data_IF_449264759063
#
_entry.id   IF_449264759063
#
_cell.length_a   1.000
_cell.length_b   1.000
_cell.length_c   1.000
_cell.angle_alpha   90.00
_cell.angle_beta   90.00
_cell.angle_gamma   90.00
#
_symmetry.space_group_name_H-M   'P 1'
#
loop_
_entity.id
_entity.type
_entity.pdbx_description
1 polymer ?
#
# COMPACT_ATOMS: atom_id res chain seq x y z
N UNK A 1 -35.25 44.82 -54.76
CA UNK A 1 -36.94 44.97 -54.03
C UNK A 1 -36.93 44.08 -53.53
N UNK A 2 -37.76 43.49 -52.17
CA UNK A 2 -37.20 42.51 -50.98
C UNK A 2 -37.76 41.73 -51.41
N UNK A 3 -37.82 40.45 -50.68
CA UNK A 3 -38.43 39.63 -49.85
C UNK A 3 -38.01 38.40 -50.51
N UNK A 4 -36.85 37.40 -49.01
CA UNK A 4 -37.06 36.83 -47.95
C UNK A 4 -38.10 35.24 -47.82
N UNK A 5 -37.58 34.46 -47.32
CA UNK A 5 -38.30 33.08 -46.99
C UNK A 5 -38.67 32.25 -47.95
N UNK A 6 -38.20 30.76 -47.79
CA UNK A 6 -38.40 30.18 -46.48
C UNK A 6 -37.63 28.57 -46.98
N UNK A 7 -36.74 28.34 -45.70
CA UNK A 7 -35.55 27.36 -44.76
C UNK A 7 -36.79 26.13 -44.63
N UNK A 8 -36.42 24.84 -45.01
CA UNK A 8 -36.92 24.01 -44.57
C UNK A 8 -35.96 22.90 -44.99
N UNK A 9 -34.89 22.40 -44.79
CA UNK A 9 -34.17 21.13 -44.41
C UNK A 9 -34.53 20.11 -43.93
N UNK A 10 -34.62 18.67 -43.40
CA UNK A 10 -35.12 17.71 -43.07
C UNK A 10 -34.21 16.61 -43.61
N UNK A 11 -33.25 17.04 -42.89
CA UNK A 11 -31.65 15.80 -42.67
C UNK A 11 -31.31 14.79 -41.29
N UNK A 12 -32.37 13.77 -41.35
CA UNK A 12 -32.59 12.47 -40.14
C UNK A 12 -30.80 12.01 -40.93
N UNK A 13 -30.19 12.28 -39.98
CA UNK A 13 -28.67 11.34 -39.57
C UNK A 13 -29.15 10.56 -38.24
N UNK A 14 -29.09 9.19 -38.61
CA UNK A 14 -28.56 8.38 -37.31
C UNK A 14 -27.36 8.83 -36.80
N UNK A 15 -27.60 8.83 -35.31
CA UNK A 15 -26.60 9.11 -34.70
C UNK A 15 -26.36 7.25 -34.21
N UNK A 16 -25.56 6.40 -34.45
CA UNK A 16 -24.63 5.06 -33.88
C UNK A 16 -24.11 5.65 -32.79
N UNK A 17 -24.38 5.37 -31.79
CA UNK A 17 -24.42 5.84 -30.13
C UNK A 17 -23.89 4.41 -29.73
N UNK A 18 -22.50 4.06 -29.92
CA UNK A 18 -21.41 2.77 -29.52
C UNK A 18 -20.89 3.05 -28.00
N UNK A 19 -21.72 3.18 -27.12
CA UNK A 19 -21.18 2.92 -25.62
C UNK A 19 -20.04 1.72 -25.64
N UNK A 20 -19.31 2.16 -25.65
CA UNK A 20 -17.80 1.05 -25.65
C UNK A 20 -17.89 2.28 -23.35
N UNK A 21 -18.23 1.36 -23.03
CA UNK A 21 -17.57 1.89 -21.63
C UNK A 21 -16.55 1.29 -21.66
N UNK A 22 -15.41 2.54 -21.04
CA UNK A 22 -13.88 2.27 -21.02
C UNK A 22 -13.90 2.57 -19.80
N UNK A 23 -13.00 1.37 -18.91
CA UNK A 23 -12.71 1.35 -17.55
C UNK A 23 -12.10 2.69 -17.44
N UNK A 24 -12.39 3.32 -16.27
CA UNK A 24 -11.83 4.37 -15.72
C UNK A 24 -10.27 4.28 -15.58
N UNK A 25 -9.65 4.88 -16.37
CA UNK A 25 -8.32 5.06 -15.91
C UNK A 25 -8.02 5.71 -14.47
N UNK A 26 -7.91 5.81 -13.42
CA UNK A 26 -7.42 5.88 -12.00
C UNK A 26 -6.83 7.55 -12.67
N UNK A 27 -7.46 8.71 -12.05
CA UNK A 27 -7.39 10.08 -12.43
C UNK A 27 -5.61 9.68 -11.16
N UNK A 28 -4.90 10.78 -12.43
CA UNK A 28 -3.46 11.17 -11.90
C UNK A 28 -3.93 11.66 -10.22
N UNK A 29 -2.99 11.62 -9.21
CA UNK A 29 -3.46 11.77 -7.87
C UNK A 29 -2.20 12.95 -8.06
N UNK A 30 -2.85 14.31 -7.53
CA UNK A 30 -2.63 15.77 -7.64
C UNK A 30 -1.25 15.52 -6.44
N UNK A 31 0.01 16.42 -7.31
CA UNK A 31 0.88 15.81 -6.11
C UNK A 31 0.76 17.09 -4.38
N UNK A 32 1.01 16.69 -3.42
CA UNK A 32 0.92 17.13 -2.35
C UNK A 32 0.11 16.55 -1.33
N UNK A 33 -0.93 15.72 -1.81
CA UNK A 33 -2.44 15.10 -1.30
C UNK A 33 -1.69 13.28 -0.24
N UNK A 34 -1.86 13.15 0.96
CA UNK A 34 -1.03 13.14 1.65
C UNK A 34 -2.29 11.38 1.39
N UNK A 35 -1.18 10.52 1.24
CA UNK A 35 -1.77 8.87 0.65
C UNK A 35 -1.72 7.66 2.17
N UNK A 36 -3.03 7.40 2.43
CA UNK A 36 -2.58 5.90 3.61
C UNK A 36 -2.69 4.88 2.56
N UNK A 37 -1.32 4.50 2.43
CA UNK A 37 -1.10 3.40 1.29
C UNK A 37 -1.38 2.29 1.55
N UNK A 38 -1.45 1.25 2.32
CA UNK A 38 -2.10 0.09 2.46
C UNK A 38 -3.40 0.34 2.77
N UNK A 39 -3.54 1.17 3.96
CA UNK A 39 -5.25 1.19 4.42
C UNK A 39 -5.94 1.46 3.16
N UNK A 40 -5.88 2.17 2.19
CA UNK A 40 -6.69 2.27 0.86
C UNK A 40 -6.67 1.16 -0.10
N UNK A 41 -5.85 0.04 0.34
CA UNK A 41 -5.63 -0.88 -0.58
C UNK A 41 -6.63 -1.87 -0.06
N UNK A 42 -6.38 -1.95 1.26
CA UNK A 42 -7.58 -3.09 1.59
C UNK A 42 -9.13 -2.75 2.09
N UNK A 43 -9.34 -1.53 1.88
CA UNK A 43 -10.68 -1.31 1.95
C UNK A 43 -11.29 -0.88 0.78
N UNK A 44 -10.16 -1.67 -0.34
CA UNK A 44 -11.60 -1.90 -1.97
C UNK A 44 -11.26 -3.04 -2.19
N UNK A 45 -10.18 -4.14 -1.92
CA UNK A 45 -10.27 -5.43 -1.90
C UNK A 45 -9.35 -5.75 -3.50
N UNK A 46 -8.36 -4.29 -4.11
CA UNK A 46 -8.45 -4.32 -5.28
C UNK A 46 -6.85 -5.50 -5.63
N UNK A 47 -6.35 -5.86 -4.89
CA UNK A 47 -4.93 -6.94 -4.72
C UNK A 47 -5.36 -8.23 -4.20
N UNK A 48 -6.57 -8.07 -3.24
CA UNK A 48 -6.39 -9.61 -2.35
C UNK A 48 -7.84 -9.20 -2.08
N UNK A 49 -8.02 -10.53 -1.39
CA UNK A 49 -9.35 -11.55 -1.33
C UNK A 49 -9.77 -12.19 -0.33
N UNK A 50 -8.87 -12.71 0.39
CA UNK A 50 -8.98 -13.31 1.25
C UNK A 50 -7.75 -12.97 2.35
N UNK A 51 -8.40 -12.93 3.45
CA UNK A 51 -7.60 -12.39 4.83
C UNK A 51 -7.81 -13.85 5.74
N UNK A 52 -5.94 -13.87 6.61
CA UNK A 52 -5.82 -14.81 7.37
C UNK A 52 -5.20 -14.17 8.46
N UNK A 53 -5.25 -14.87 9.51
CA UNK A 53 -4.81 -14.83 11.20
C UNK A 53 -3.44 -15.55 11.24
N UNK A 54 -2.21 -15.09 11.50
CA UNK A 54 -1.31 -16.26 11.45
C UNK A 54 -0.73 -15.90 12.89
N UNK A 55 -0.11 -17.13 13.15
CA UNK A 55 0.48 -16.64 14.73
C UNK A 55 1.63 -17.87 14.67
N UNK A 56 2.68 -17.73 13.89
CA UNK A 56 3.36 -19.18 13.96
C UNK A 56 4.83 -18.63 14.65
N UNK A 57 5.56 -17.53 14.47
CA UNK A 57 6.73 -17.29 14.54
C UNK A 57 7.16 -15.71 15.08
N UNK A 58 8.05 -15.35 15.63
CA UNK A 58 8.54 -13.90 15.52
C UNK A 58 9.00 -13.23 14.46
N UNK A 59 8.29 -12.53 14.10
CA UNK A 59 8.88 -12.05 12.77
C UNK A 59 9.27 -10.37 12.71
N UNK A 60 10.56 -9.95 11.96
CA UNK A 60 10.10 -9.00 11.76
C UNK A 60 9.68 -9.05 10.16
N UNK A 61 8.30 -8.53 10.04
CA UNK A 61 7.61 -8.44 8.31
C UNK A 61 7.11 -7.48 7.81
N UNK A 62 7.38 -6.98 6.48
CA UNK A 62 7.43 -6.20 5.66
C UNK A 62 7.08 -6.16 4.16
N UNK A 63 7.02 -4.75 3.83
CA UNK A 63 7.24 -4.77 2.54
C UNK A 63 8.20 -3.89 2.09
N UNK A 64 8.84 -4.18 0.61
CA UNK A 64 9.89 -2.87 -0.58
C UNK A 64 8.83 -2.58 -1.14
N UNK A 65 9.34 -0.85 -0.97
CA UNK A 65 8.19 -0.03 -2.16
C UNK A 65 9.23 0.98 -2.43
N UNK A 66 8.92 2.12 -3.16
CA UNK A 66 9.44 3.09 -3.67
C UNK A 66 8.28 4.36 -3.50
N UNK A 67 8.56 4.97 -4.53
CA UNK A 67 7.44 6.32 -4.85
C UNK A 67 8.14 6.83 -6.62
N UNK A 68 7.48 6.58 -7.23
CA UNK A 68 7.10 7.43 -8.25
C UNK A 68 7.78 8.63 -8.80
N UNK A 69 7.59 9.54 -7.58
CA UNK A 69 7.54 11.09 -7.78
C UNK A 69 8.29 11.42 -6.40
N UNK A 70 9.40 12.73 -6.31
CA UNK A 70 10.02 12.34 -5.29
C UNK A 70 8.53 13.37 -4.00
N UNK A 71 9.25 13.20 -2.96
CA UNK A 71 8.22 13.88 -1.45
C UNK A 71 8.61 13.30 -0.45
N UNK A 72 7.80 13.11 0.81
CA UNK A 72 8.84 12.97 2.34
C UNK A 72 7.35 11.73 2.78
N UNK A 73 8.45 11.14 3.05
CA UNK A 73 7.32 10.49 4.40
C UNK A 73 7.33 10.83 6.20
N UNK A 74 6.29 11.15 6.12
CA UNK A 74 5.71 11.65 7.35
C UNK A 74 5.07 10.98 8.56
N UNK A 75 4.58 10.16 8.47
CA UNK A 75 4.23 9.15 9.51
C UNK A 75 4.30 7.83 9.23
N UNK A 76 4.23 6.80 10.71
CA UNK A 76 4.28 5.21 10.14
C UNK A 76 3.27 4.78 10.97
N UNK A 77 2.74 3.48 10.23
CA UNK A 77 1.06 3.23 10.49
C UNK A 77 1.09 1.54 10.81
N UNK A 78 0.27 1.16 11.24
CA UNK A 78 -0.21 -0.17 11.59
C UNK A 78 -1.13 -0.49 11.86
N UNK A 79 -1.83 -1.87 11.45
CA UNK A 79 -2.97 -2.29 11.60
C UNK A 79 -2.81 -3.82 11.64
N UNK A 80 -2.95 -4.29 13.42
CA UNK A 80 -2.70 -5.55 13.74
C UNK A 80 -3.63 -6.32 14.25
N UNK A 81 -3.68 -7.46 14.16
CA UNK A 81 -5.36 -8.59 14.65
C UNK A 81 -5.36 -8.22 16.56
N UNK A 82 -4.41 -8.00 17.17
CA UNK A 82 -4.51 -7.95 18.41
C UNK A 82 -3.74 -6.24 19.03
N UNK A 83 -4.57 -6.35 20.09
CA UNK A 83 -4.16 -4.40 21.02
C UNK A 83 -2.67 -4.79 21.42
N UNK A 84 -1.84 -4.37 21.56
CA UNK A 84 -0.48 -3.61 21.92
C UNK A 84 0.25 -2.72 21.17
N UNK A 85 1.05 -2.54 21.81
CA UNK A 85 2.25 -1.62 20.92
C UNK A 85 3.21 -2.50 20.70
N UNK A 86 2.99 -2.00 19.20
CA UNK A 86 4.12 -2.59 18.01
C UNK A 86 4.92 -1.47 17.54
N UNK A 87 6.02 -2.11 17.22
CA UNK A 87 7.18 -1.27 16.73
C UNK A 87 6.98 -1.73 14.96
N UNK A 88 6.82 -0.29 14.36
CA UNK A 88 7.37 -0.10 12.81
C UNK A 88 8.06 0.96 12.56
N UNK A 89 8.78 0.12 11.53
CA UNK A 89 10.24 0.21 11.06
C UNK A 89 10.37 0.49 9.83
N UNK A 90 11.16 1.82 9.47
CA UNK A 90 11.67 2.27 8.00
C UNK A 90 13.02 2.34 7.67
N UNK A 91 13.10 1.69 6.70
CA UNK A 91 14.41 1.43 6.25
C UNK A 91 14.99 1.67 4.73
N UNK A 92 16.06 1.99 4.56
CA UNK A 92 16.42 2.33 3.44
C UNK A 92 16.70 0.96 2.67
N UNK A 93 16.46 0.42 1.78
CA UNK A 93 16.79 -0.67 1.28
C UNK A 93 18.20 -0.53 0.59
N UNK A 94 18.85 -0.39 -0.37
CA UNK A 94 20.04 -0.39 -0.48
C UNK A 94 21.21 -0.23 0.51
N UNK A 95 21.27 0.39 1.63
CA UNK A 95 21.84 0.46 2.99
C UNK A 95 21.74 -0.77 3.81
N UNK A 96 20.53 -0.77 4.08
CA UNK A 96 19.59 -1.52 5.00
C UNK A 96 19.72 -0.81 6.20
N UNK A 97 19.71 0.21 6.32
CA UNK A 97 20.00 1.47 7.56
C UNK A 97 18.60 1.19 8.01
N UNK A 98 18.53 1.59 9.14
CA UNK A 98 16.91 2.28 9.68
C UNK A 98 17.07 3.83 9.55
N UNK A 99 15.92 3.91 8.63
CA UNK A 99 16.10 5.49 8.54
C UNK A 99 14.93 5.79 9.68
N UNK A 100 13.81 5.32 10.44
CA UNK A 100 12.99 5.65 11.69
C UNK A 100 11.91 4.68 11.73
N UNK A 101 11.95 4.87 12.99
CA UNK A 101 10.91 3.83 13.84
C UNK A 101 9.61 4.38 14.99
N UNK A 102 8.79 3.84 14.79
CA UNK A 102 8.12 4.39 16.17
C UNK A 102 7.14 3.31 16.71
N UNK A 103 6.73 3.25 18.12
CA UNK A 103 6.20 2.70 18.67
C UNK A 103 4.44 2.73 18.45
N UNK A 104 4.29 2.32 18.18
CA UNK A 104 2.46 2.65 18.25
C UNK A 104 1.49 1.52 18.88
N UNK A 105 0.39 2.29 19.91
CA UNK A 105 -0.58 1.97 20.46
C UNK A 105 -1.39 1.39 18.97
N UNK A 106 -1.92 -0.05 19.14
CA UNK A 106 -2.83 -0.76 17.79
C UNK A 106 -4.08 -1.32 19.06
N UNK A 107 -5.29 -0.82 17.95
CA UNK A 107 -6.47 -1.22 18.38
C UNK A 107 -6.94 -2.32 17.57
N UNK A 108 -7.33 -3.59 17.82
CA UNK A 108 -7.94 -4.36 16.62
C UNK A 108 -8.64 -4.13 15.36
N UNK A 109 -8.17 -4.50 14.17
CA UNK A 109 -8.82 -3.90 13.04
C UNK A 109 -8.70 -2.52 12.22
N UNK A 110 -8.09 -1.67 13.24
CA UNK A 110 -7.90 -0.28 13.12
C UNK A 110 -6.59 0.28 12.15
N UNK A 111 -6.43 1.35 11.51
CA UNK A 111 -4.88 1.78 11.01
C UNK A 111 -4.64 2.63 12.56
N UNK A 112 -3.51 2.69 13.31
CA UNK A 112 -2.83 3.85 13.63
C UNK A 112 -1.47 4.16 13.01
N UNK A 113 -1.30 5.41 13.46
CA UNK A 113 -0.29 6.41 13.02
C UNK A 113 0.13 7.00 14.35
N UNK A 114 1.95 6.94 14.12
CA UNK A 114 2.49 8.36 14.53
C UNK A 114 3.73 8.91 13.57
N UNK A 115 4.00 10.37 14.07
CA UNK A 115 4.40 11.15 13.51
C UNK A 115 5.83 10.53 13.83
N UNK A 116 6.55 11.08 12.45
CA UNK A 116 8.26 11.08 12.23
C UNK A 116 8.76 12.36 11.94
N UNK A 117 9.74 12.45 12.63
CA UNK A 117 10.94 12.94 11.68
C UNK A 117 10.76 12.54 10.06
N UNK A 118 10.18 14.09 9.19
CA UNK A 118 10.30 13.78 7.63
C UNK A 118 11.40 13.06 7.24
N UNK A 119 10.84 12.60 6.17
CA UNK A 119 12.34 11.10 5.62
C UNK A 119 12.07 11.87 4.23
N UNK A 120 13.12 12.57 3.53
CA UNK A 120 12.91 12.66 1.87
C UNK A 120 13.06 11.61 1.22
N UNK A 121 12.22 11.23 0.44
CA UNK A 121 11.88 10.48 -0.64
C UNK A 121 12.23 10.62 -2.18
N UNK A 122 13.42 10.35 -2.66
CA UNK A 122 13.71 10.54 -3.70
C UNK A 122 12.89 9.66 -5.19
N UNK A 123 12.58 9.85 -5.69
CA UNK A 123 12.00 9.49 -6.85
C UNK A 123 12.67 7.96 -7.24
N UNK A 124 12.03 7.41 -7.08
CA UNK A 124 12.39 5.46 -7.65
C UNK A 124 13.72 5.09 -6.60
N UNK A 125 14.03 5.87 -5.50
CA UNK A 125 14.59 5.14 -3.89
C UNK A 125 13.24 4.19 -3.27
N UNK A 126 14.04 3.11 -3.20
CA UNK A 126 13.51 1.92 -2.44
C UNK A 126 13.54 2.05 -1.08
N UNK A 127 12.86 1.45 -0.36
CA UNK A 127 12.37 1.59 0.73
C UNK A 127 11.86 0.00 1.10
N UNK A 128 12.05 -0.35 2.76
CA UNK A 128 11.34 -1.37 3.46
C UNK A 128 10.52 -0.40 4.63
N UNK A 129 9.64 -0.59 4.67
CA UNK A 129 8.62 -0.40 5.64
C UNK A 129 7.77 -1.94 6.38
N UNK A 130 8.49 -1.83 7.45
CA UNK A 130 7.96 -3.63 8.16
C UNK A 130 7.67 -3.12 9.83
N UNK A 131 7.11 -4.20 10.79
CA UNK A 131 6.31 -4.34 11.84
C UNK A 131 6.50 -5.98 12.09
N UNK A 132 7.57 -4.89 13.65
CA UNK A 132 8.01 -6.62 14.40
C UNK A 132 6.05 -7.28 14.75
N UNK A 133 6.94 -8.31 14.90
CA UNK A 133 5.15 -8.68 15.82
C UNK A 133 5.27 -9.50 17.35
N UNK A 134 6.38 -9.24 17.47
CA UNK A 134 6.59 -9.55 19.35
C UNK A 134 6.80 -8.25 19.91
N UNK A 135 5.44 -8.38 21.11
CA UNK A 135 5.32 -7.41 21.98
C UNK A 135 5.42 -7.72 23.15
N UNK A 136 6.17 -6.99 24.03
CA UNK A 136 6.31 -7.18 25.34
C UNK A 136 7.09 -8.85 25.58
N UNK A 137 8.04 -9.41 24.62
CA UNK A 137 8.86 -10.66 24.81
C UNK A 137 7.82 -11.80 24.05
N UNK A 138 6.44 -11.15 24.28
CA UNK A 138 5.44 -11.98 23.21
C UNK A 138 5.22 -12.07 21.89
N UNK A 139 5.10 -13.46 21.04
CA UNK A 139 4.77 -13.82 20.22
C UNK A 139 3.48 -12.87 19.39
N UNK A 140 2.98 -12.09 18.62
CA UNK A 140 1.73 -12.06 18.64
C UNK A 140 1.14 -11.84 17.19
N UNK A 141 -0.43 -12.49 17.16
CA UNK A 141 -0.35 -12.52 15.34
C UNK A 141 -0.50 -11.71 14.68
N UNK A 142 -0.66 -11.69 13.36
CA UNK A 142 -0.67 -11.08 12.30
C UNK A 142 -1.36 -11.22 11.22
N UNK A 143 -1.94 -10.10 10.15
CA UNK A 143 -2.81 -10.41 9.65
C UNK A 143 -1.61 -11.01 7.95
N UNK A 144 -2.33 -11.95 7.29
CA UNK A 144 -1.33 -12.61 5.95
C UNK A 144 -2.79 -11.96 5.00
N UNK A 145 -2.87 -11.62 4.14
CA UNK A 145 -3.55 -11.10 2.87
C UNK A 145 -3.09 -11.88 1.40
N UNK A 146 -4.09 -12.61 0.60
CA UNK A 146 -3.69 -13.29 -0.34
C UNK A 146 -5.09 -13.24 -1.52
N UNK A 147 -4.99 -13.37 -2.70
CA UNK A 147 -5.77 -13.31 -3.87
C UNK A 147 -6.36 -15.29 -3.25
N UNK A 148 -7.70 -15.56 -3.69
CA UNK A 148 -8.39 -16.49 -3.79
C UNK A 148 -7.64 -17.71 -4.10
N UNK A 149 -7.01 -17.58 -5.52
CA UNK A 149 -6.17 -18.52 -6.29
C UNK A 149 -4.69 -17.85 -5.37
N UNK A 150 -4.46 -18.88 -4.45
CA UNK A 150 -3.33 -18.96 -3.05
C UNK A 150 -1.63 -19.09 -3.79
N UNK A 151 -1.61 -19.25 -5.68
CA UNK A 151 -0.46 -18.84 -6.50
C UNK A 151 -0.50 -17.93 -7.00
N UNK A 152 -1.28 -17.07 -7.35
CA UNK A 152 -1.27 -15.49 -8.03
C UNK A 152 -0.64 -14.71 -7.31
N UNK A 153 0.66 -14.15 -7.96
CA UNK A 153 1.39 -13.06 -7.62
C UNK A 153 0.43 -12.16 -7.46
N UNK A 154 0.80 -11.44 -6.09
CA UNK A 154 0.10 -10.13 -5.20
C UNK A 154 1.04 -8.76 -5.65
N UNK A 155 2.37 -8.86 -5.96
CA UNK A 155 3.21 -7.81 -6.02
C UNK A 155 3.61 -7.80 -7.70
N UNK A 156 4.22 -6.99 -8.70
CA UNK A 156 3.46 -5.47 -7.79
C UNK A 156 2.13 -5.32 -7.94
N UNK A 157 2.18 -4.25 -6.99
CA UNK A 157 0.78 -3.16 -6.85
C UNK A 157 1.17 -1.92 -6.57
N UNK A 158 0.11 -0.99 -6.91
CA UNK A 158 0.12 0.47 -6.90
C UNK A 158 -0.62 1.17 -5.85
N UNK A 159 -0.91 2.36 -4.96
CA UNK A 159 -1.38 3.09 -4.56
C UNK A 159 -0.88 4.57 -4.56
N UNK A 160 -1.48 5.09 -5.48
CA UNK A 160 -1.07 6.61 -5.75
C UNK A 160 0.28 6.37 -6.63
N UNK A 161 1.23 7.01 -6.23
CA UNK A 161 2.63 7.12 -6.40
C UNK A 161 3.40 6.35 -6.33
N UNK A 162 2.57 5.41 -4.92
CA UNK A 162 3.66 4.21 -4.33
C UNK A 162 3.37 2.58 -5.00
N UNK A 163 4.65 2.21 -4.95
CA UNK A 163 4.99 0.82 -5.96
C UNK A 163 5.35 0.04 -4.94
N UNK A 164 4.74 -0.73 -4.12
CA UNK A 164 5.40 -2.20 -3.38
C UNK A 164 5.43 -3.13 -4.97
N UNK A 165 6.98 -3.88 -4.43
CA UNK A 165 7.48 -4.99 -5.04
C UNK A 165 7.75 -6.27 -4.84
N UNK A 166 7.57 -6.03 -3.61
CA UNK A 166 7.77 -7.57 -2.77
C UNK A 166 7.46 -7.51 -1.46
N UNK A 167 7.03 -8.93 -0.90
CA UNK A 167 7.06 -8.98 0.64
C UNK A 167 8.57 -9.28 0.84
N UNK A 168 8.58 -9.12 2.19
CA UNK A 168 10.14 -9.08 3.06
C UNK A 168 9.81 -9.58 4.52
N UNK A 169 10.42 -10.42 5.08
CA UNK A 169 10.70 -11.04 5.97
C UNK A 169 11.95 -11.01 6.99
N UNK A 170 11.79 -12.17 8.13
CA UNK A 170 12.94 -12.16 8.98
C UNK A 170 12.31 -12.71 10.25
N UNK A 171 12.89 -14.27 10.61
CA UNK A 171 12.60 -14.41 11.81
C UNK A 171 13.44 -14.10 12.71
N UNK A 172 12.83 -13.21 13.91
CA UNK A 172 13.86 -12.83 15.19
C UNK A 172 12.74 -12.45 15.87
N UNK A 173 13.20 -12.47 17.39
CA UNK A 173 12.94 -11.49 18.59
C UNK A 173 13.17 -10.23 18.62
N UNK A 174 13.67 -9.54 17.95
CA UNK A 174 14.08 -8.16 18.17
C UNK A 174 13.57 -7.69 17.06
N UNK A 175 13.48 -6.15 16.51
CA UNK A 175 13.53 -5.82 15.62
C UNK A 175 14.64 -5.67 14.53
N UNK A 176 14.68 -5.87 12.88
CA UNK A 176 15.81 -6.01 12.25
C UNK A 176 15.37 -5.78 10.67
N UNK A 177 16.28 -5.42 9.99
CA UNK A 177 16.14 -5.06 8.40
C UNK A 177 15.72 -6.87 7.88
N UNK A 178 14.01 -6.80 7.37
CA UNK A 178 13.75 -8.18 7.04
C UNK A 178 14.31 -8.59 5.78
N UNK A 179 16.13 -8.84 5.37
CA UNK A 179 16.36 -9.61 4.15
C UNK A 179 15.71 -10.85 3.23
N UNK A 180 14.94 -11.41 4.01
CA UNK A 180 14.50 -12.68 3.00
C UNK A 180 13.73 -11.91 2.52
N UNK A 181 13.69 -12.64 1.00
CA UNK A 181 12.81 -12.68 -0.35
C UNK A 181 12.67 -14.28 -0.75
N UNK A 182 11.36 -15.32 -0.79
CA UNK A 182 11.25 -16.02 -0.94
C UNK A 182 10.34 -15.99 -1.92
N UNK A 183 9.77 -16.79 -3.04
CA UNK A 183 8.99 -17.31 -4.25
C UNK A 183 7.37 -17.18 -3.65
N UNK A 184 7.24 -17.50 -2.40
CA UNK A 184 5.81 -17.21 -1.76
C UNK A 184 5.94 -15.48 -1.01
N UNK A 185 7.04 -15.36 -1.09
CA UNK A 185 6.47 -13.69 -0.53
C UNK A 185 6.06 -12.79 -2.21
N UNK A 186 5.56 -13.19 -2.98
CA UNK A 186 5.14 -12.53 -4.13
C UNK A 186 3.69 -13.06 -3.86
N UNK A 187 2.99 -13.95 -3.58
CA UNK A 187 1.72 -14.46 -3.38
C UNK A 187 0.95 -14.10 -2.36
N UNK A 188 1.49 -13.21 -1.41
CA UNK A 188 0.73 -12.77 -0.11
C UNK A 188 1.34 -11.19 0.37
N UNK A 189 0.55 -9.97 1.00
CA UNK A 189 0.92 -9.42 1.90
C UNK A 189 1.08 -9.96 3.50
N UNK A 190 1.88 -9.49 4.37
CA UNK A 190 2.04 -10.45 5.78
C UNK A 190 2.57 -8.73 6.42
N UNK A 191 1.90 -9.12 7.70
CA UNK A 191 1.83 -7.62 8.67
C UNK A 191 1.23 -6.46 7.40
N UNK A 192 0.62 -5.34 8.68
CA UNK A 192 0.15 -4.03 7.89
C UNK A 192 0.68 -2.52 8.33
N UNK A 193 2.21 -2.89 7.96
CA UNK A 193 2.27 -1.68 8.37
C UNK A 193 2.30 -0.52 6.97
N UNK A 194 2.04 0.64 7.48
CA UNK A 194 1.60 2.24 6.30
C UNK A 194 2.39 3.12 6.50
N UNK A 195 2.05 3.66 5.92
CA UNK A 195 3.13 5.15 5.61
C UNK A 195 1.90 6.05 4.87
N UNK A 196 2.38 7.43 5.84
CA UNK A 196 1.85 8.69 5.06
C UNK A 196 2.70 9.63 4.26
N UNK A 197 2.87 9.28 2.93
CA UNK A 197 3.42 10.17 2.01
C UNK A 197 2.67 11.45 1.28
N UNK A 198 3.90 12.58 1.35
CA UNK A 198 3.08 13.93 0.84
C UNK A 198 3.90 14.12 -0.28
#
# INVERSE_FOLDING_TARGET
>A
MKKIFAVTIVLASVLWSCKKDQPEVSKPETPGKSVKVLKNLLEHNEIVDTVLIANVNEFEVGMRFYSSTSGKITHLGCKMPSAGKYKVSLWDYGSKQLLASAVLDNYPDQFTYADITDIPAIANQRFVISIHTVVEGAKRPYYISRKKSSSASVYPFTAGNIVFEALHSKVSPVSVFPDAITQSNQSLVAGYPDIIFQ
#
